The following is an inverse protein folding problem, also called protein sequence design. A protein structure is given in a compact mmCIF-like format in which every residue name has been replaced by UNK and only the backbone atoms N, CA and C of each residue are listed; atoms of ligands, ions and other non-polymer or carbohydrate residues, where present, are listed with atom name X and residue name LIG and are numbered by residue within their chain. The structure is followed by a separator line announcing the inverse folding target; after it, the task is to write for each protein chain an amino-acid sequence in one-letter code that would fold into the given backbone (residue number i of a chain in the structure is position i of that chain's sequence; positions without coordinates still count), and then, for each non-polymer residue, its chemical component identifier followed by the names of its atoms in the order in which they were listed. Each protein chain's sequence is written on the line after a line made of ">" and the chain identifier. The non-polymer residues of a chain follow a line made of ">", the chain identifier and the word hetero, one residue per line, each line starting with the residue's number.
data_IF_773434888103
#
_entry.id   IF_773434888103
#
_cell.length_a   1.000
_cell.length_b   1.000
_cell.length_c   1.000
_cell.angle_alpha   90.00
_cell.angle_beta   90.00
_cell.angle_gamma   90.00
#
_symmetry.space_group_name_H-M   'P 1'
#
loop_
_entity.id
_entity.type
_entity.pdbx_description
1 polymer ?
#
# COMPACT_ATOMS: atom_id res chain seq x y z
N UNK A 1 22.22 0.23 -9.65
CA UNK A 1 21.03 -0.18 -10.49
C UNK A 1 19.65 0.38 -11.03
N UNK A 2 19.84 0.58 -12.05
CA UNK A 2 18.33 1.65 -12.47
C UNK A 2 17.59 0.29 -12.41
N UNK A 3 16.61 0.52 -12.07
CA UNK A 3 15.10 -0.40 -11.82
C UNK A 3 14.50 -0.23 -12.97
N UNK A 4 14.12 -1.21 -14.21
CA UNK A 4 13.86 -1.09 -15.33
C UNK A 4 12.66 -0.42 -15.77
N UNK A 5 11.51 -0.27 -14.70
CA UNK A 5 10.38 0.83 -15.06
C UNK A 5 9.71 2.14 -14.25
N UNK A 6 11.26 2.98 -14.46
CA UNK A 6 11.00 4.38 -14.35
C UNK A 6 10.20 4.83 -15.06
N UNK A 7 9.38 5.61 -14.79
CA UNK A 7 8.70 6.71 -15.28
C UNK A 7 9.44 7.75 -15.83
N UNK A 8 9.73 8.19 -17.16
CA UNK A 8 10.21 9.24 -17.59
C UNK A 8 9.76 10.70 -16.52
N UNK A 9 9.31 10.54 -16.07
CA UNK A 9 8.30 12.06 -15.40
C UNK A 9 8.77 11.91 -14.36
N UNK A 10 8.87 13.30 -13.52
CA UNK A 10 8.98 13.95 -11.91
C UNK A 10 8.69 12.85 -11.35
N UNK A 11 10.26 12.26 -10.44
CA UNK A 11 10.53 11.64 -9.44
C UNK A 11 10.34 12.50 -8.25
N UNK A 12 9.87 12.57 -7.30
CA UNK A 12 9.35 13.20 -6.19
C UNK A 12 10.42 12.96 -4.51
N UNK A 13 10.65 13.36 -3.91
CA UNK A 13 11.11 12.62 -2.67
C UNK A 13 9.61 13.65 -1.84
N UNK A 14 8.97 12.23 -1.31
CA UNK A 14 7.37 12.55 -0.39
C UNK A 14 7.81 11.36 0.78
N UNK A 15 7.40 12.07 2.17
CA UNK A 15 7.82 10.79 3.23
C UNK A 15 6.83 9.63 2.89
N UNK A 16 7.81 8.27 3.51
CA UNK A 16 7.20 7.30 3.13
C UNK A 16 6.10 7.19 4.32
N UNK A 17 4.20 6.44 3.03
CA UNK A 17 3.41 6.26 3.93
C UNK A 17 3.79 5.64 5.10
N UNK A 18 3.03 6.20 6.28
CA UNK A 18 3.40 5.71 7.58
C UNK A 18 2.67 4.16 8.11
N UNK A 19 3.19 2.98 8.21
CA UNK A 19 2.57 1.82 8.73
C UNK A 19 1.86 1.52 9.63
N UNK A 20 0.73 1.35 9.75
CA UNK A 20 -0.21 0.90 10.82
C UNK A 20 -0.59 -0.32 11.09
N UNK A 21 -0.20 -1.29 10.21
CA UNK A 21 -0.31 -2.84 10.02
C UNK A 21 0.21 -3.64 9.48
N UNK A 22 0.86 -4.36 9.77
CA UNK A 22 1.45 -5.59 8.54
C UNK A 22 0.76 -6.52 8.58
N UNK A 23 0.53 -7.15 7.17
CA UNK A 23 -0.36 -8.28 7.02
C UNK A 23 -0.07 -9.23 6.52
N UNK A 24 1.59 -8.78 5.86
CA UNK A 24 2.06 -9.87 5.92
C UNK A 24 3.64 -9.77 5.40
N UNK A 25 4.46 -10.50 5.90
CA UNK A 25 5.85 -10.47 6.63
C UNK A 25 6.58 -11.88 6.09
N UNK A 26 7.76 -11.94 5.33
CA UNK A 26 8.55 -13.04 5.02
C UNK A 26 9.86 -12.26 4.43
N UNK A 27 10.60 -12.25 5.64
CA UNK A 27 12.02 -11.39 5.52
C UNK A 27 11.75 -10.14 5.90
N UNK A 28 11.08 -9.44 6.51
CA UNK A 28 10.56 -8.03 6.38
C UNK A 28 9.12 -8.18 5.54
N UNK A 29 8.72 -7.58 5.87
CA UNK A 29 7.39 -6.73 5.60
C UNK A 29 7.31 -6.73 3.89
N UNK A 30 6.10 -7.51 3.43
CA UNK A 30 5.52 -7.54 2.40
C UNK A 30 4.79 -7.12 1.71
N UNK A 31 3.62 -7.36 3.16
CA UNK A 31 2.08 -6.37 2.80
C UNK A 31 1.85 -6.01 3.84
N UNK A 32 1.47 -4.01 3.70
CA UNK A 32 0.98 -3.02 4.67
C UNK A 32 0.04 -2.54 4.51
N UNK A 33 -1.13 -1.99 5.48
CA UNK A 33 -1.97 -1.08 5.76
C UNK A 33 -1.26 -0.34 6.14
N UNK A 34 -1.21 1.23 5.50
CA UNK A 34 -0.24 2.18 6.08
C UNK A 34 -1.22 3.53 5.26
N UNK A 35 -0.88 4.52 6.33
CA UNK A 35 -1.72 6.27 6.11
C UNK A 35 -0.21 6.86 5.55
N UNK A 36 -1.06 7.88 4.67
CA UNK A 36 -0.11 9.06 3.66
C UNK A 36 0.25 10.04 4.34
N UNK A 37 0.47 11.18 4.37
CA UNK A 37 0.45 12.48 4.56
C UNK A 37 -0.92 13.02 4.99
N UNK A 38 -1.46 12.72 3.93
CA UNK A 38 -3.10 13.41 3.65
C UNK A 38 -3.89 13.24 4.33
N UNK A 39 -3.63 11.78 5.22
CA UNK A 39 -4.25 11.11 6.26
C UNK A 39 -5.49 10.02 5.15
N UNK A 40 -4.89 9.47 3.99
CA UNK A 40 -5.32 8.42 3.12
C UNK A 40 -5.23 7.13 3.46
N UNK A 41 -5.64 6.31 3.60
CA UNK A 41 -5.28 5.21 3.85
C UNK A 41 -4.93 4.22 2.82
N UNK A 42 -4.25 3.64 2.74
CA UNK A 42 -3.48 2.82 1.46
C UNK A 42 -2.82 1.28 1.73
N UNK A 43 -2.88 0.58 0.72
CA UNK A 43 -2.32 -0.70 0.92
C UNK A 43 -1.44 -1.21 0.00
N UNK A 44 -0.12 -1.09 0.62
CA UNK A 44 1.02 -1.32 0.21
C UNK A 44 1.81 -2.74 -0.06
N UNK A 45 2.28 -3.25 -1.18
CA UNK A 45 2.88 -4.27 -1.32
C UNK A 45 4.65 -4.21 -1.73
N UNK A 46 5.21 -5.15 -0.98
CA UNK A 46 6.57 -4.79 -1.65
C UNK A 46 6.58 -5.85 -3.28
N UNK A 47 7.52 -5.06 -4.11
CA UNK A 47 7.43 -5.57 -5.41
C UNK A 47 8.73 -5.83 -5.76
N UNK A 48 9.78 -5.36 -5.72
CA UNK A 48 11.25 -5.73 -6.00
C UNK A 48 12.33 -5.57 -4.23
N UNK A 49 13.25 -5.69 -4.31
CA UNK A 49 14.68 -5.27 -3.48
C UNK A 49 15.65 -5.13 -4.14
N UNK A 50 16.52 -3.83 -4.23
CA UNK A 50 17.71 -4.12 -4.50
C UNK A 50 19.49 -4.88 -3.65
N UNK A 51 19.99 -4.90 -4.48
CA UNK A 51 21.64 -5.34 -3.61
C UNK A 51 21.62 -4.21 -2.39
N UNK A 52 21.27 -3.32 -2.71
CA UNK A 52 21.57 -2.41 -1.30
C UNK A 52 20.15 -2.51 -0.07
N UNK A 53 19.67 -3.21 -0.31
CA UNK A 53 18.31 -3.77 0.72
C UNK A 53 17.39 -2.63 0.17
N UNK A 54 17.15 -1.61 -1.09
CA UNK A 54 16.29 -0.93 -1.01
C UNK A 54 14.95 -1.57 -1.46
N UNK A 55 13.73 -1.41 -0.84
CA UNK A 55 12.66 -2.36 -1.55
C UNK A 55 11.77 -1.17 -1.96
N UNK A 56 11.19 -1.71 -3.24
CA UNK A 56 10.14 -0.77 -4.02
C UNK A 56 8.89 -1.27 -3.64
N UNK A 57 8.13 0.12 -3.27
CA UNK A 57 6.61 -0.53 -2.85
C UNK A 57 6.02 0.24 -3.67
N UNK A 58 4.44 -0.18 -3.85
CA UNK A 58 3.56 -0.43 -4.60
C UNK A 58 2.43 0.12 -3.67
N UNK A 59 1.54 1.05 -3.69
CA UNK A 59 0.75 1.37 -3.03
C UNK A 59 -0.56 1.73 -3.85
N UNK A 60 -1.68 1.10 -3.45
CA UNK A 60 -2.99 1.82 -4.25
C UNK A 60 -3.77 2.17 -2.78
N UNK A 61 -4.69 3.06 -3.08
CA UNK A 61 -5.76 3.42 -2.41
C UNK A 61 -6.63 2.17 -1.80
N UNK A 62 -6.70 2.14 -0.61
CA UNK A 62 -7.48 1.12 0.32
C UNK A 62 -8.55 1.77 1.09
N UNK A 63 -9.37 2.41 1.10
CA UNK A 63 -10.02 3.08 2.11
C UNK A 63 -10.71 1.83 3.15
N UNK A 64 -10.78 1.99 4.28
CA UNK A 64 -10.98 1.36 5.55
C UNK A 64 -12.80 0.25 5.05
N UNK A 65 -13.45 0.65 4.45
CA UNK A 65 -14.56 0.24 3.76
C UNK A 65 -13.92 -1.10 2.87
N UNK A 66 -13.73 -0.44 2.00
CA UNK A 66 -12.98 -1.25 0.96
C UNK A 66 -12.39 -2.59 1.58
N UNK A 67 -11.38 -2.34 2.53
CA UNK A 67 -10.64 -3.61 2.76
C UNK A 67 -10.98 -4.27 3.82
N UNK A 68 -12.26 -3.85 4.43
CA UNK A 68 -13.01 -4.91 5.03
C UNK A 68 -13.80 -5.46 4.37
N UNK A 69 -14.74 -4.93 3.17
CA UNK A 69 -15.27 -6.20 2.18
C UNK A 69 -14.11 -6.80 1.40
N UNK A 70 -13.12 -6.75 1.27
CA UNK A 70 -12.30 -7.56 0.97
C UNK A 70 -12.05 -8.79 1.32
N UNK A 71 -11.80 -8.47 2.79
CA UNK A 71 -11.44 -9.18 3.56
C UNK A 71 -12.87 -10.53 4.01
N UNK A 72 -13.51 -9.86 3.48
CA UNK A 72 -15.14 -10.88 3.74
C UNK A 72 -15.76 -11.29 2.40
N UNK A 73 -15.27 -10.79 1.50
CA UNK A 73 -15.57 -11.31 0.39
C UNK A 73 -14.07 -12.53 -0.63
N UNK A 74 -13.21 -12.26 0.12
CA UNK A 74 -12.51 -12.84 -0.38
C UNK A 74 -11.94 -12.51 -1.71
N UNK A 75 -12.52 -11.43 -2.23
CA UNK A 75 -12.40 -11.00 -3.75
C UNK A 75 -10.41 -10.43 -3.83
N UNK A 76 -10.05 -10.91 -5.15
CA UNK A 76 -8.91 -10.24 -5.44
C UNK A 76 -8.02 -8.67 -5.07
N UNK A 77 -6.93 -9.32 -4.16
CA UNK A 77 -5.96 -8.59 -3.55
C UNK A 77 -5.65 -7.30 -5.26
N UNK A 78 -5.75 -7.48 -6.12
CA UNK A 78 -5.42 -7.00 -7.51
C UNK A 78 -6.31 -6.36 -7.63
N UNK A 79 -7.93 -5.70 -7.01
CA UNK A 79 -8.82 -5.14 -7.35
C UNK A 79 -8.08 -3.76 -6.73
N UNK A 80 -7.59 -3.44 -5.51
CA UNK A 80 -7.46 -2.06 -5.63
C UNK A 80 -5.98 -1.61 -6.15
N UNK A 81 -5.30 -2.23 -7.28
CA UNK A 81 -4.12 -1.57 -8.21
C UNK A 81 -5.37 -1.19 -9.59
N UNK A 82 -5.89 -1.71 -9.55
CA UNK A 82 -6.89 -1.74 -10.66
C UNK A 82 -7.40 -0.42 -10.58
N UNK A 83 -7.72 0.86 -9.79
CA UNK A 83 -8.65 1.61 -9.75
C UNK A 83 -8.21 2.55 -8.57
N UNK A 84 -7.97 3.58 -9.13
CA UNK A 84 -7.19 5.21 -8.70
C UNK A 84 -5.73 5.15 -8.89
N UNK A 85 -4.83 6.06 -8.61
CA UNK A 85 -3.91 6.49 -8.48
C UNK A 85 -3.08 5.45 -7.79
N UNK A 86 -2.24 5.25 -8.10
CA UNK A 86 -1.16 4.27 -7.22
C UNK A 86 0.20 4.97 -7.33
N UNK A 87 0.16 4.89 -6.12
CA UNK A 87 1.65 5.63 -5.23
C UNK A 87 2.55 4.50 -5.41
N UNK A 88 4.45 4.28 -6.05
CA UNK A 88 5.14 4.06 -5.77
C UNK A 88 6.54 4.88 -5.22
N UNK A 89 6.81 3.92 -4.20
CA UNK A 89 8.17 4.33 -3.38
C UNK A 89 9.43 3.40 -3.46
N UNK A 90 10.68 4.29 -3.83
CA UNK A 90 11.46 3.20 -3.48
C UNK A 90 12.00 3.71 -1.59
N UNK A 91 12.09 2.73 -1.20
CA UNK A 91 11.94 2.63 0.52
C UNK A 91 13.74 1.88 1.34
N UNK A 92 14.35 2.61 1.95
CA UNK A 92 15.54 1.67 2.42
C UNK A 92 15.02 1.62 3.47
N UNK A 93 16.27 0.62 4.30
CA UNK A 93 15.72 -0.01 4.89
C UNK A 93 15.46 0.99 6.25
N UNK A 94 14.78 0.46 7.14
CA UNK A 94 14.20 1.71 8.64
C UNK A 94 13.32 2.97 7.83
N UNK A 95 12.33 1.61 6.64
CA UNK A 95 11.22 2.70 6.37
C UNK A 95 11.94 4.42 5.79
N UNK A 96 12.83 4.77 4.91
CA UNK A 96 13.29 6.06 5.01
C UNK A 96 12.90 6.06 3.21
N UNK A 97 11.53 6.92 2.07
CA UNK A 97 11.81 6.67 1.38
C UNK A 97 12.72 8.00 0.40
N UNK A 98 13.50 7.02 -0.42
CA UNK A 98 14.25 7.97 -1.18
C UNK A 98 13.57 8.52 -2.63
N UNK A 99 12.59 7.79 -3.65
CA UNK A 99 11.78 8.45 -4.31
C UNK A 99 10.89 7.92 -3.76
N UNK A 100 10.05 8.85 -4.83
CA UNK A 100 8.43 8.49 -5.28
C UNK A 100 7.51 8.60 -6.19
N UNK A 101 6.87 8.29 -7.02
CA UNK A 101 6.12 8.40 -8.14
C UNK A 101 4.93 8.06 -8.19
N UNK A 102 3.92 8.84 -9.28
CA UNK A 102 2.33 8.39 -9.27
C UNK A 102 2.25 7.51 -10.24
N UNK A 103 1.64 6.55 -10.69
CA UNK A 103 1.07 5.75 -11.69
C UNK A 103 -0.53 5.62 -12.39
N UNK A 104 -1.00 5.33 -13.08
CA UNK A 104 -2.48 5.09 -13.32
C UNK A 104 -2.15 3.20 -13.56
N UNK A 105 -3.29 2.78 -12.79
CA UNK A 105 -3.58 1.32 -12.81
C UNK A 105 -3.03 0.77 -14.27
N UNK A 106 -3.13 1.68 -15.66
CA UNK A 106 -2.68 0.60 -17.21
C UNK A 106 -1.22 0.72 -16.66
N UNK A 107 -0.66 1.70 -16.43
CA UNK A 107 0.89 2.15 -16.36
C UNK A 107 1.61 1.15 -15.29
N UNK A 108 1.11 0.04 -14.82
CA UNK A 108 1.91 -0.51 -13.57
C UNK A 108 2.42 -1.60 -14.53
N UNK A 109 3.30 -2.37 -14.29
CA UNK A 109 4.20 -3.77 -15.10
C UNK A 109 3.53 -4.81 -14.58
N UNK A 110 2.51 -5.55 -15.21
CA UNK A 110 1.83 -6.93 -14.54
C UNK A 110 2.38 -7.81 -13.79
N UNK A 111 4.16 -7.91 -13.87
CA UNK A 111 4.89 -8.70 -13.32
C UNK A 111 4.94 -8.41 -11.87
N UNK A 112 4.59 -6.79 -11.61
CA UNK A 112 4.51 -6.61 -10.18
C UNK A 112 3.03 -6.65 -9.18
N UNK A 113 1.94 -6.43 -10.17
CA UNK A 113 0.50 -6.50 -9.35
C UNK A 113 0.28 -8.20 -8.82
N UNK A 114 -0.11 -7.91 -7.81
CA UNK A 114 -0.11 -9.11 -7.03
C UNK A 114 -1.05 -10.56 -8.25
N UNK A 115 -1.01 -11.51 -8.35
CA UNK A 115 -1.54 -12.54 -8.93
C UNK A 115 -3.01 -12.17 -8.83
N UNK A 116 -4.05 -12.61 -10.26
CA UNK A 116 -5.82 -12.23 -10.34
C UNK A 116 -6.39 -12.81 -8.95
N UNK A 117 -5.81 -13.90 -8.76
CA UNK A 117 -6.80 -15.50 -7.39
C UNK A 117 -5.94 -15.09 -6.21
N UNK A 118 -4.66 -14.22 -6.34
CA UNK A 118 -4.15 -13.89 -4.88
C UNK A 118 -4.76 -13.39 -3.93
N UNK A 119 -5.21 -14.44 -2.55
CA UNK A 119 -6.14 -13.45 -1.72
C UNK A 119 -5.34 -12.79 -0.17
N UNK A 120 -6.19 -11.94 -0.39
CA UNK A 120 -5.77 -11.39 1.27
C UNK A 120 -4.86 -12.51 1.69
N UNK A 121 -3.92 -12.24 2.75
CA UNK A 121 -3.16 -12.82 3.70
C UNK A 121 -4.57 -13.15 4.94
N UNK A 122 -4.98 -14.06 5.57
CA UNK A 122 -5.52 -14.49 6.86
C UNK A 122 -5.28 -13.27 7.29
N UNK A 123 -6.23 -11.97 7.59
CA UNK A 123 -6.05 -11.19 8.77
C UNK A 123 -6.06 -11.85 10.37
N UNK A 124 -4.77 -11.69 11.06
CA UNK A 124 -5.05 -11.82 12.07
C UNK A 124 -5.94 -10.78 12.52
N UNK A 125 -7.12 -11.47 13.63
CA UNK A 125 -8.58 -11.18 14.41
C UNK A 125 -8.21 -10.07 14.74
N UNK A 126 -7.02 -9.57 15.17
CA UNK A 126 -6.37 -8.52 16.13
C UNK A 126 -6.44 -7.28 14.77
N UNK A 127 -5.73 -7.53 13.62
CA UNK A 127 -6.05 -6.40 12.60
C UNK A 127 -7.27 -6.45 12.34
N UNK A 128 -7.89 -7.05 11.96
CA UNK A 128 -9.47 -6.63 11.58
C UNK A 128 -10.44 -6.25 12.89
N UNK A 129 -10.26 -6.27 13.88
CA UNK A 129 -10.91 -5.60 14.91
C UNK A 129 -10.41 -4.46 15.36
N UNK A 130 -9.25 -3.96 14.92
CA UNK A 130 -8.18 -2.88 14.80
C UNK A 130 -9.15 -1.79 13.81
N UNK A 131 -9.49 -2.05 12.46
CA UNK A 131 -10.02 -1.62 11.18
C UNK A 131 -11.16 -1.51 11.61
N UNK A 132 -12.09 -2.43 12.29
CA UNK A 132 -13.42 -2.08 12.46
C UNK A 132 -13.70 -0.87 13.22
N UNK A 133 -12.64 -0.88 14.63
CA UNK A 133 -12.22 0.46 15.39
C UNK A 133 -12.12 1.87 14.66
N UNK A 134 -11.42 1.43 13.68
CA UNK A 134 -10.67 2.47 13.16
C UNK A 134 -12.09 3.48 12.40
N UNK A 135 -13.02 2.45 11.81
CA UNK A 135 -14.40 3.44 11.03
C UNK A 135 -15.07 3.56 12.45
N UNK A 136 -15.71 2.92 13.19
CA UNK A 136 -16.47 3.62 14.45
C UNK A 136 -15.32 5.01 15.15
N UNK A 137 -14.06 5.48 15.06
CA UNK A 137 -14.13 6.56 15.34
C UNK A 137 -14.69 7.76 14.44
N UNK A 138 -15.57 8.76 15.41
CA UNK A 138 -16.69 9.92 14.40
C UNK A 138 -14.61 10.80 13.94
N UNK A 139 -15.49 10.96 12.77
CA UNK A 139 -14.24 12.02 11.90
C UNK A 139 -14.39 13.36 13.26
N UNK A 140 -12.60 13.28 13.79
CA UNK A 140 -12.84 14.53 14.58
C UNK A 140 -12.89 15.85 13.88
N UNK A 141 -12.60 15.90 12.12
CA UNK A 141 -13.36 17.15 12.05
C UNK A 141 -15.01 17.77 11.59
N UNK A 142 -15.77 16.45 12.08
CA UNK A 142 -17.27 16.43 11.94
C UNK A 142 -17.92 17.52 13.37
N UNK A 143 -16.89 17.02 14.22
CA UNK A 143 -16.95 18.35 15.99
C UNK A 143 -17.19 19.62 15.22
N UNK A 144 -17.03 19.84 14.34
CA UNK A 144 -16.70 21.90 14.22
C UNK A 144 -17.46 22.32 13.10
N UNK A 145 -18.52 22.11 13.12
CA UNK A 145 -19.84 22.76 12.33
C UNK A 145 -20.97 23.32 13.38
#
# INVERSE_FOLDING_TARGET
>A
MTFPWMPSTSTQIRPAPAVRHVLYEFDGPKMVLAVDERGRSLLGVAADEDDEGTTRWIFAPAPPERVLVLLETRAGLRGFFEVGEIEVFDIRPRWDAIRSWSLSPGEVPEALLPDRDAALPELVAEVRERLLAEQRRPDPKARVA
#
